data_IF_073397074098
#
_entry.id   IF_073397074098
#
_cell.length_a   1.000
_cell.length_b   1.000
_cell.length_c   1.000
_cell.angle_alpha   90.00
_cell.angle_beta   90.00
_cell.angle_gamma   90.00
#
_symmetry.space_group_name_H-M   'P 1'
#
loop_
_entity.id
_entity.type
_entity.pdbx_description
1 polymer ?
#
# COMPACT_ATOMS: atom_id res chain seq x y z
N UNK A 1 -16.66 15.45 -7.30
CA UNK A 1 -15.91 14.21 -7.22
C UNK A 1 -14.92 14.01 -8.01
N UNK A 2 -14.98 14.02 -9.32
CA UNK A 2 -13.92 14.01 -9.99
C UNK A 2 -12.43 14.25 -10.04
N UNK A 3 -12.19 16.13 -9.54
CA UNK A 3 -11.16 16.56 -9.33
C UNK A 3 -10.99 16.27 -7.91
N UNK A 4 -11.12 15.70 -7.35
CA UNK A 4 -10.82 15.13 -5.47
C UNK A 4 -10.45 13.82 -5.58
N UNK A 5 -10.81 13.12 -6.64
CA UNK A 5 -10.32 11.96 -7.37
C UNK A 5 -8.86 11.64 -8.15
N UNK A 6 -8.63 13.08 -8.55
CA UNK A 6 -7.71 13.56 -9.29
C UNK A 6 -6.68 14.01 -8.35
N UNK A 7 -6.86 14.44 -7.77
CA UNK A 7 -6.02 15.10 -6.40
C UNK A 7 -5.31 14.58 -5.75
N UNK A 8 -6.40 13.85 -5.08
CA UNK A 8 -5.52 11.97 -4.50
C UNK A 8 -4.81 11.20 -5.10
N UNK A 9 -5.27 10.92 -6.40
CA UNK A 9 -4.32 10.16 -7.58
C UNK A 9 -2.74 11.27 -7.54
N UNK A 10 -2.67 12.19 -7.95
CA UNK A 10 -1.64 13.42 -7.83
C UNK A 10 -0.57 12.90 -6.56
N UNK A 11 -1.48 13.06 -5.28
CA UNK A 11 -0.52 13.27 -4.16
C UNK A 11 -0.03 11.78 -3.77
N UNK A 12 -0.62 10.61 -4.61
CA UNK A 12 -0.47 9.41 -3.93
C UNK A 12 0.61 9.22 -5.22
N UNK A 13 1.16 9.33 -6.13
CA UNK A 13 1.93 9.45 -7.49
C UNK A 13 2.92 10.24 -6.74
N UNK A 14 2.93 11.42 -6.34
CA UNK A 14 3.75 12.66 -5.87
C UNK A 14 4.41 12.19 -4.76
N UNK A 15 3.47 11.04 -4.33
CA UNK A 15 4.51 10.44 -2.60
C UNK A 15 5.32 9.73 -3.32
N UNK A 16 5.23 8.74 -4.13
CA UNK A 16 6.24 8.39 -4.41
C UNK A 16 8.25 8.89 -5.06
N UNK A 17 7.76 9.97 -5.19
CA UNK A 17 8.89 11.01 -5.78
C UNK A 17 8.86 11.98 -4.64
N UNK A 18 8.55 12.61 -4.22
CA UNK A 18 9.33 12.93 -2.79
C UNK A 18 10.09 12.45 -2.13
N UNK A 19 11.59 12.90 -2.15
CA UNK A 19 12.68 12.02 -1.57
C UNK A 19 12.93 11.21 -0.33
N UNK A 20 11.52 10.89 0.20
CA UNK A 20 11.79 9.63 1.34
C UNK A 20 12.01 8.39 1.16
N UNK A 21 12.90 7.67 1.41
CA UNK A 21 13.41 6.50 1.54
C UNK A 21 11.92 5.87 0.94
N UNK A 22 12.32 4.60 -0.31
CA UNK A 22 11.81 4.78 -1.36
C UNK A 22 10.46 3.33 -1.01
N UNK A 23 10.29 3.26 0.56
CA UNK A 23 9.41 2.07 1.28
C UNK A 23 8.84 2.60 2.63
N UNK A 24 8.91 4.14 2.76
CA UNK A 24 8.66 4.89 3.40
C UNK A 24 7.17 5.50 2.92
N UNK A 25 5.76 4.92 2.08
CA UNK A 25 5.33 5.33 1.40
C UNK A 25 3.60 5.27 1.72
N UNK A 26 2.24 5.70 1.10
CA UNK A 26 1.18 5.65 1.46
C UNK A 26 0.32 4.39 0.78
N UNK A 27 1.56 3.46 -0.04
CA UNK A 27 0.72 2.68 -1.38
C UNK A 27 0.14 1.21 -0.68
N UNK A 28 1.08 0.87 0.16
CA UNK A 28 0.54 -0.41 0.94
C UNK A 28 -0.56 -0.36 1.99
N UNK A 29 -0.56 0.76 2.78
CA UNK A 29 -1.86 1.23 3.21
C UNK A 29 -3.10 1.51 2.53
N UNK A 30 -2.57 1.49 1.35
CA UNK A 30 -3.89 2.25 0.60
C UNK A 30 -4.53 1.02 -0.06
N UNK A 31 -3.85 0.20 -0.14
CA UNK A 31 -3.95 -1.17 -0.57
C UNK A 31 -4.37 -2.29 0.34
N UNK A 32 -4.92 -2.29 1.44
CA UNK A 32 -5.19 -2.45 2.87
C UNK A 32 -6.64 -1.79 3.12
N UNK A 33 -6.55 -0.41 3.07
CA UNK A 33 -7.89 0.56 3.09
C UNK A 33 -8.87 0.58 1.51
N UNK A 34 -8.43 -0.43 0.78
CA UNK A 34 -9.24 0.06 -0.35
C UNK A 34 -10.69 -0.80 -0.05
N UNK A 35 -10.45 -1.86 0.87
CA UNK A 35 -12.18 -2.89 0.96
C UNK A 35 -12.53 -1.41 1.26
N UNK A 36 -12.67 -0.89 2.29
CA UNK A 36 -13.24 0.50 3.26
C UNK A 36 -13.81 1.47 2.12
N UNK A 37 -13.26 2.05 0.94
CA UNK A 37 -13.62 2.69 -0.24
C UNK A 37 -14.56 2.08 -1.08
N UNK A 38 -14.56 0.78 -1.74
CA UNK A 38 -15.51 0.95 -2.41
C UNK A 38 -15.59 -0.91 -2.74
N UNK A 39 -16.79 -1.57 -2.82
CA UNK A 39 -17.28 -2.78 -2.68
C UNK A 39 -16.63 -3.40 -4.35
N UNK A 40 -16.02 -2.78 -5.50
CA UNK A 40 -15.49 -2.99 -6.21
C UNK A 40 -14.05 -3.85 -5.98
N UNK A 41 -14.17 -5.32 -6.46
CA UNK A 41 -12.85 -6.14 -5.93
C UNK A 41 -11.63 -5.59 -6.97
N UNK A 42 -12.56 -5.25 -8.66
CA UNK A 42 -11.72 -4.66 -9.41
C UNK A 42 -10.57 -3.76 -9.96
N UNK A 43 -11.77 -2.59 -8.90
CA UNK A 43 -11.13 -1.72 -8.23
C UNK A 43 -10.18 -2.04 -7.40
N UNK A 44 -10.38 -2.63 -6.09
CA UNK A 44 -9.83 -2.67 -4.83
C UNK A 44 -8.10 -2.83 -5.65
N UNK A 45 -8.44 -4.30 -6.14
CA UNK A 45 -6.83 -4.86 -7.04
C UNK A 45 -6.05 -3.54 -7.57
N UNK A 46 -6.68 -3.22 -8.71
CA UNK A 46 -6.07 -2.62 -9.99
C UNK A 46 -5.47 -1.50 -9.47
N UNK A 47 -6.56 -0.64 -8.68
CA UNK A 47 -5.68 0.74 -8.56
C UNK A 47 -4.13 0.71 -7.50
N UNK A 48 -4.31 0.35 -6.72
CA UNK A 48 -2.88 0.03 -6.13
C UNK A 48 -1.95 -0.52 -7.30
N UNK A 49 -2.25 -1.15 -7.71
CA UNK A 49 -1.61 -2.24 -8.62
C UNK A 49 -1.16 -0.91 -9.48
N UNK A 50 -1.44 -0.19 -10.36
CA UNK A 50 -1.70 0.89 -11.10
C UNK A 50 -0.26 1.86 -10.79
N UNK A 51 -0.88 2.34 -10.06
CA UNK A 51 0.24 3.65 -8.49
C UNK A 51 1.63 2.82 -8.76
N UNK A 52 1.90 1.31 -8.40
CA UNK A 52 2.79 0.78 -8.73
C UNK A 52 3.07 0.59 -9.83
N UNK A 53 2.86 0.44 -10.66
CA UNK A 53 3.54 -0.17 -12.44
C UNK A 53 3.73 0.85 -12.75
N UNK A 54 3.22 2.14 -12.51
CA UNK A 54 3.41 3.10 -13.94
C UNK A 54 4.35 3.87 -12.68
N UNK A 55 4.58 4.37 -11.62
CA UNK A 55 5.56 4.82 -11.07
C UNK A 55 7.05 4.21 -10.97
N UNK A 56 6.77 2.78 -10.78
CA UNK A 56 8.31 2.16 -11.19
C UNK A 56 9.06 2.54 -12.30
N UNK A 57 8.20 3.17 -13.56
CA UNK A 57 8.15 3.49 -14.76
C UNK A 57 9.67 4.31 -14.89
N UNK A 58 9.49 5.50 -13.47
CA UNK A 58 10.12 6.36 -13.07
C UNK A 58 11.29 6.39 -11.86
N UNK A 59 11.16 5.33 -11.29
CA UNK A 59 11.82 5.11 -10.05
C UNK A 59 13.18 4.25 -10.50
N UNK A 60 14.25 4.19 -9.52
CA UNK A 60 15.67 3.42 -9.83
C UNK A 60 14.60 1.80 -9.88
N UNK A 61 15.18 1.15 -11.22
CA UNK A 61 15.14 0.09 -11.79
C UNK A 61 15.41 -1.38 -10.89
N UNK A 62 13.85 -2.13 -10.44
CA UNK A 62 14.53 -3.21 -9.26
C UNK A 62 14.10 -4.27 -10.79
N UNK A 63 15.24 -5.59 -10.12
CA UNK A 63 14.87 -6.42 -11.19
C UNK A 63 13.04 -6.84 -11.49
N UNK A 64 13.05 -7.92 -12.55
CA UNK A 64 11.91 -8.37 -13.07
C UNK A 64 10.75 -9.15 -11.83
N UNK A 65 12.11 -9.54 -11.20
CA UNK A 65 11.09 -10.65 -10.27
C UNK A 65 10.70 -9.95 -8.89
N UNK A 66 11.48 -8.64 -8.29
CA UNK A 66 10.81 -8.38 -7.53
C UNK A 66 10.16 -7.11 -7.65
N UNK A 67 10.14 -6.59 -9.17
CA UNK A 67 8.67 -6.21 -9.59
C UNK A 67 7.40 -6.59 -9.66
N UNK A 68 7.84 -8.35 -10.22
CA UNK A 68 6.56 -8.98 -10.01
C UNK A 68 6.20 -9.66 -9.11
N UNK A 69 7.18 -9.84 -8.32
CA UNK A 69 6.45 -9.69 -6.70
C UNK A 69 5.87 -8.76 -5.81
N UNK A 70 6.35 -7.69 -6.33
CA UNK A 70 5.30 -6.11 -5.38
C UNK A 70 3.79 -6.10 -5.71
N UNK A 71 4.07 -6.49 -7.59
CA UNK A 71 2.67 -6.09 -7.91
C UNK A 71 1.63 -7.60 -7.57
N UNK A 72 2.26 -8.55 -7.41
CA UNK A 72 1.34 -9.34 -6.52
C UNK A 72 0.66 -9.44 -5.27
N UNK A 73 1.66 -8.36 -4.71
CA UNK A 73 1.81 -8.29 -3.24
C UNK A 73 0.24 -6.78 -2.92
N UNK A 74 0.84 -5.64 -4.34
CA UNK A 74 -0.33 -5.30 -4.29
C UNK A 74 -1.48 -5.80 -4.55
N UNK A 75 -1.36 -6.90 -5.29
CA UNK A 75 -2.90 -7.53 -5.71
C UNK A 75 -3.59 -8.04 -4.82
N UNK A 76 -2.73 -8.76 -4.31
CA UNK A 76 -3.58 -10.05 -2.99
C UNK A 76 -3.72 -9.23 -1.74
N UNK A 77 -3.26 -7.90 -1.19
CA UNK A 77 -3.56 -7.13 -0.02
C UNK A 77 -4.80 -7.31 0.12
N UNK A 78 -5.52 -6.36 -0.67
CA UNK A 78 -6.70 -5.93 -0.76
C UNK A 78 -7.84 -6.79 -0.75
N UNK A 79 -7.29 -8.10 -1.13
CA UNK A 79 -8.13 -9.33 -1.22
C UNK A 79 -8.36 -10.16 0.71
N UNK A 80 -6.90 -9.90 0.64
CA UNK A 80 -7.13 -10.69 2.49
C UNK A 80 -7.46 -9.50 3.47
N UNK A 81 -6.77 -7.94 3.26
CA UNK A 81 -7.99 -7.27 4.01
C UNK A 81 -9.48 -7.38 3.76
N UNK A 82 -9.88 -7.74 2.78
CA UNK A 82 -11.50 -7.86 2.90
C UNK A 82 -12.15 -8.93 3.75
N UNK A 83 -11.24 -10.21 4.27
CA UNK A 83 -11.79 -10.94 4.88
C UNK A 83 -11.35 -10.82 6.43
N UNK A 84 -11.30 -9.79 6.95
CA UNK A 84 -11.51 -9.23 8.07
C UNK A 84 -11.84 -7.92 8.04
N UNK A 85 -12.76 -7.94 9.57
CA UNK A 85 -13.79 -6.60 9.65
C UNK A 85 -12.58 -5.01 10.51
N UNK A 86 -11.27 -5.57 10.97
CA UNK A 86 -10.68 -4.60 11.40
C UNK A 86 -9.13 -4.48 10.29
N UNK A 87 -8.48 -3.22 10.58
CA UNK A 87 -8.10 -2.91 9.86
C UNK A 87 -6.21 -3.83 10.18
N UNK A 88 -6.67 -4.33 11.15
CA UNK A 88 -5.13 -4.61 12.48
C UNK A 88 -4.67 -5.84 11.45
N UNK A 89 -5.40 -7.19 11.31
CA UNK A 89 -5.13 -8.02 10.32
C UNK A 89 -4.54 -7.65 9.10
N UNK A 90 -5.30 -7.25 8.27
CA UNK A 90 -4.86 -6.63 7.16
C UNK A 90 -3.44 -5.85 6.86
N UNK A 91 -3.08 -5.17 7.99
CA UNK A 91 -1.80 -4.90 7.92
C UNK A 91 -0.73 -5.88 8.49
N UNK A 92 -1.18 -6.49 9.28
CA UNK A 92 0.08 -7.41 9.76
C UNK A 92 0.18 -8.14 8.39
N UNK A 93 -0.77 -8.71 7.93
CA UNK A 93 -0.58 -9.49 7.12
C UNK A 93 0.28 -9.31 5.68
N UNK A 94 -0.21 -7.81 5.37
CA UNK A 94 0.32 -6.74 4.35
C UNK A 94 1.76 -6.68 4.89
N UNK A 95 1.94 -6.94 5.72
CA UNK A 95 3.46 -6.65 6.07
C UNK A 95 4.57 -7.73 6.31
N UNK A 96 3.89 -8.91 6.47
CA UNK A 96 4.46 -10.70 6.69
C UNK A 96 3.99 -11.02 5.41
N UNK A 97 3.33 -10.62 4.34
CA UNK A 97 3.75 -11.34 2.81
C UNK A 97 4.53 -10.75 2.34
N UNK A 98 4.70 -9.19 2.20
CA UNK A 98 5.69 -8.03 2.08
C UNK A 98 7.18 -8.96 2.59
N UNK A 99 6.93 -8.73 4.02
CA UNK A 99 8.81 -9.96 4.45
C UNK A 99 9.13 -11.18 3.89
N UNK A 100 8.07 -11.62 3.47
CA UNK A 100 8.29 -13.03 2.59
C UNK A 100 8.46 -12.89 1.30
N UNK A 101 7.52 -12.24 0.39
CA UNK A 101 7.86 -12.73 -0.87
C UNK A 101 8.33 -11.73 -1.88
N UNK A 102 8.13 -10.58 -1.17
CA UNK A 102 9.55 -9.21 -1.84
C UNK A 102 10.66 -9.30 -1.44
N UNK A 103 10.98 -9.94 -0.46
CA UNK A 103 12.75 -10.07 -0.16
C UNK A 103 12.92 -11.78 -0.64
N UNK A 104 12.20 -12.38 -0.43
CA UNK A 104 12.37 -14.01 -1.38
C UNK A 104 12.45 -13.60 -2.72
N UNK A 105 11.79 -12.62 -3.45
CA UNK A 105 12.17 -12.02 -4.96
C UNK A 105 13.71 -11.25 -4.73
N UNK A 106 13.76 -10.80 -3.63
CA UNK A 106 14.89 -9.84 -3.73
C UNK A 106 16.44 -11.18 -3.78
N UNK A 107 16.36 -12.40 -2.84
CA UNK A 107 17.07 -13.24 -2.68
C UNK A 107 16.97 -14.19 -3.96
N UNK A 108 16.02 -14.03 -4.77
CA UNK A 108 15.88 -15.01 -5.77
C UNK A 108 17.09 -13.89 -6.98
N UNK A 109 16.44 -12.82 -7.23
CA UNK A 109 17.19 -11.98 -7.92
C UNK A 109 19.10 -11.72 -7.88
N UNK A 110 19.77 -11.63 -5.99
CA UNK A 110 20.40 -11.27 -5.79
C UNK A 110 21.30 -12.40 -5.32
N UNK A 111 20.99 -13.53 -5.11
CA UNK A 111 21.66 -15.13 -5.12
C UNK A 111 22.62 -14.85 -3.19
N UNK A 112 23.00 -16.01 -2.74
CA UNK A 112 23.40 -15.73 -1.56
C UNK A 112 22.68 -16.55 -0.44
N UNK A 113 23.15 -15.77 1.09
CA UNK A 113 22.51 -16.26 2.25
C UNK A 113 21.09 -15.97 2.55
N UNK A 114 19.83 -17.10 2.17
CA UNK A 114 18.77 -16.64 2.36
C UNK A 114 18.32 -15.98 3.57
N UNK A 115 19.00 -16.24 4.63
CA UNK A 115 18.82 -15.74 6.22
C UNK A 115 19.16 -14.16 6.17
N UNK A 116 20.25 -14.19 6.03
CA UNK A 116 21.38 -12.86 5.85
C UNK A 116 20.40 -11.76 4.58
N UNK A 117 19.74 -12.18 3.81
CA UNK A 117 18.94 -11.51 3.04
C UNK A 117 17.85 -11.06 3.74
N UNK A 118 16.95 -12.24 4.76
CA UNK A 118 15.77 -11.40 5.41
C UNK A 118 16.25 -10.97 6.52
N UNK A 119 17.68 -11.24 7.29
CA UNK A 119 18.11 -10.06 8.33
C UNK A 119 18.34 -8.77 7.77
N UNK A 120 18.77 -8.86 6.75
CA UNK A 120 19.26 -7.44 5.81
C UNK A 120 18.03 -6.90 5.41
N UNK A 121 16.68 -7.05 5.34
CA UNK A 121 15.28 -6.31 4.72
C UNK A 121 14.84 -5.79 6.18
N UNK A 122 15.50 -6.36 7.32
CA UNK A 122 14.29 -5.94 8.34
C UNK A 122 14.42 -4.21 8.31
N UNK A 123 15.54 -3.35 8.56
CA UNK A 123 15.46 -2.09 8.36
C UNK A 123 14.55 -1.58 7.02
N UNK A 124 14.77 -1.90 6.21
CA UNK A 124 13.47 -1.63 5.32
C UNK A 124 12.01 -2.04 5.60
N UNK A 125 11.73 -3.13 6.08
CA UNK A 125 10.71 -3.70 6.05
C UNK A 125 10.02 -2.87 7.50
N UNK A 126 10.65 -2.73 8.49
CA UNK A 126 10.44 -1.42 9.30
C UNK A 126 9.83 0.05 9.40
N UNK A 127 10.70 0.27 8.50
CA UNK A 127 9.89 1.79 7.78
C UNK A 127 8.59 1.17 6.85
N UNK A 128 8.71 0.46 6.22
CA UNK A 128 7.38 0.11 5.21
C UNK A 128 5.88 -0.15 6.39
N UNK A 129 6.51 -1.22 7.96
CA UNK A 129 5.73 -1.12 9.01
C UNK A 129 5.07 0.08 9.25
N UNK A 130 5.68 0.97 9.74
CA UNK A 130 5.57 2.42 10.13
C UNK A 130 4.38 3.24 8.92
N UNK A 131 5.08 3.65 8.36
CA UNK A 131 4.60 4.36 7.16
C UNK A 131 3.33 3.60 6.70
N UNK A 132 3.07 2.37 6.79
CA UNK A 132 1.87 1.47 6.41
C UNK A 132 0.94 1.98 7.37
N UNK A 133 1.15 1.67 8.90
CA UNK A 133 0.39 1.60 10.26
C UNK A 133 0.12 3.40 10.01
N UNK A 134 0.79 4.63 9.75
CA UNK A 134 0.82 5.79 10.24
C UNK A 134 -0.38 6.23 9.04
N UNK A 135 -0.17 5.80 7.89
CA UNK A 135 -1.17 6.20 6.87
C UNK A 135 -2.17 5.58 6.56
N UNK A 136 -2.62 4.18 7.35
CA UNK A 136 -3.90 3.34 7.06
C UNK A 136 -4.76 4.65 8.73
N UNK A 137 -3.97 4.63 9.40
CA UNK A 137 -4.41 5.33 10.87
C UNK A 137 -4.69 6.95 10.23
N UNK A 138 -4.59 7.54 9.22
CA UNK A 138 -4.37 8.84 8.63
C UNK A 138 -5.98 8.56 7.56
N UNK A 139 -5.91 7.52 6.57
CA UNK A 139 -7.14 7.00 6.18
C UNK A 139 -8.78 7.41 6.98
N UNK A 140 -8.04 6.49 8.31
CA UNK A 140 -9.49 6.25 8.90
C UNK A 140 -10.20 6.94 10.05
N UNK A 141 -9.00 8.06 9.61
CA UNK A 141 -9.63 9.35 10.29
C UNK A 141 -10.28 10.25 9.55
N UNK A 142 -9.33 10.09 8.33
CA UNK A 142 -9.95 10.98 7.29
C UNK A 142 -11.63 10.30 6.96
N UNK A 143 -11.65 9.38 6.43
CA UNK A 143 -12.98 8.59 6.32
C UNK A 143 -13.94 9.21 7.59
N UNK A 144 -13.57 8.90 8.46
CA UNK A 144 -14.39 9.25 9.95
C UNK A 144 -14.99 10.88 9.49
N UNK A 145 -13.85 11.86 9.54
CA UNK A 145 -14.01 12.89 9.84
C UNK A 145 -15.01 13.61 8.29
N UNK A 146 -15.03 12.65 7.23
CA UNK A 146 -15.66 13.08 6.01
C UNK A 146 -17.71 12.61 6.42
N UNK A 147 -17.38 11.41 6.79
CA UNK A 147 -18.60 10.56 6.96
C UNK A 147 -19.50 11.81 8.18
N UNK A 148 -18.38 12.51 9.11
CA UNK A 148 -19.43 13.08 10.08
C UNK A 148 -19.79 14.54 9.50
N UNK A 149 -18.78 14.53 8.51
CA UNK A 149 -19.45 16.66 8.16
C UNK A 149 -20.72 16.12 7.43
N UNK A 150 -20.87 15.06 6.59
CA UNK A 150 -21.59 15.01 5.53
C UNK A 150 -23.12 14.70 6.45
N UNK A 151 -23.26 13.59 7.31
CA UNK A 151 -23.86 13.75 8.19
C UNK A 151 -24.77 15.34 9.10
N UNK A 152 -23.43 15.41 9.58
CA UNK A 152 -24.36 17.05 9.65
C UNK A 152 -25.01 17.96 9.01
N UNK A 153 -24.66 17.85 7.83
CA UNK A 153 -25.07 18.99 6.08
C UNK A 153 -26.51 18.29 5.78
N UNK A 154 -26.72 16.91 6.44
CA UNK A 154 -28.17 16.23 5.61
C UNK A 154 -29.16 16.78 6.63
N UNK A 155 -28.96 17.00 8.14
CA UNK A 155 -29.53 17.28 9.70
C UNK A 155 -29.81 18.99 9.64
N UNK A 156 -29.02 19.88 8.98
CA UNK A 156 -29.20 21.31 8.62
C UNK A 156 -30.14 21.69 7.41
N UNK A 157 -30.55 20.46 6.08
CA UNK A 157 -31.16 20.92 5.58
C UNK A 157 -32.74 20.35 6.01
#
# INVERSE_FOLDING_TARGET
>A
MIKNSIFLISLLVASRFIGLPGNFTPLLALAVFMPRLTNNKYIQCLFPISIIAFTNLFLEPVSLTIFIAMLIIFAITPLISQLSKSLLPGYLSAILTWHIFVNGAVWLSSGGSLIQTYIAAIPFDFKLAVSTGLYIALFHYADRILINLSAKELVNE
#
